data_IF_840015883312
#
_entry.id   IF_840015883312
#
_cell.length_a   1.000
_cell.length_b   1.000
_cell.length_c   1.000
_cell.angle_alpha   90.00
_cell.angle_beta   90.00
_cell.angle_gamma   90.00
#
_symmetry.space_group_name_H-M   'P 1'
#
loop_
_entity.id
_entity.type
_entity.pdbx_description
1 polymer ?
#
# COMPACT_ATOMS: atom_id res chain seq x y z
N UNK A 1 -6.92 -10.69 -6.26
CA UNK A 1 -7.68 -10.04 -5.25
C UNK A 1 -8.61 -10.71 -3.77
N UNK A 2 -8.95 -10.40 -2.70
CA UNK A 2 -9.81 -10.55 -1.87
C UNK A 2 -10.77 -9.63 -1.67
N UNK A 3 -11.80 -9.90 -1.70
CA UNK A 3 -13.19 -8.96 -1.47
C UNK A 3 -13.85 -9.32 0.08
N UNK A 4 -14.03 -7.88 0.25
CA UNK A 4 -14.80 -8.31 1.24
C UNK A 4 -16.33 -6.76 1.23
N UNK A 5 -17.23 -7.74 2.05
CA UNK A 5 -18.36 -6.93 2.35
C UNK A 5 -18.43 -5.90 3.41
N UNK A 6 -19.24 -5.20 2.91
CA UNK A 6 -19.34 -3.78 3.79
C UNK A 6 -20.20 -3.25 4.13
N UNK A 7 -21.30 -3.17 4.92
CA UNK A 7 -22.49 -2.78 5.29
C UNK A 7 -22.15 -1.18 5.40
N UNK A 8 -23.04 0.08 5.22
CA UNK A 8 -23.11 0.88 5.11
C UNK A 8 -24.71 1.73 5.33
N UNK A 9 -24.60 2.69 6.09
CA UNK A 9 -25.99 3.73 6.07
C UNK A 9 -25.97 4.26 5.54
N UNK A 10 -27.02 4.97 4.39
CA UNK A 10 -26.91 6.53 4.11
C UNK A 10 -26.98 7.34 4.89
N UNK A 11 -26.52 8.34 4.92
CA UNK A 11 -26.19 9.67 5.93
C UNK A 11 -26.75 11.15 5.10
N UNK A 12 -27.67 11.85 5.40
CA UNK A 12 -27.86 13.05 5.17
C UNK A 12 -27.12 14.18 6.11
N UNK A 13 -27.23 13.90 6.84
CA UNK A 13 -26.49 14.86 7.91
C UNK A 13 -24.71 15.10 7.63
N UNK A 14 -24.71 16.41 7.39
CA UNK A 14 -23.37 16.43 6.83
C UNK A 14 -23.27 17.81 7.63
N UNK A 15 -21.72 17.64 8.24
CA UNK A 15 -20.92 19.14 9.54
C UNK A 15 -20.46 18.37 10.45
N UNK A 16 -19.71 19.61 10.87
CA UNK A 16 -18.83 18.84 12.45
C UNK A 16 -19.56 18.54 13.61
N UNK A 17 -20.68 18.70 13.69
CA UNK A 17 -21.62 18.73 14.80
C UNK A 17 -22.14 17.02 14.47
N UNK A 18 -23.19 16.44 13.22
CA UNK A 18 -23.23 15.55 13.18
C UNK A 18 -22.00 14.76 13.17
N UNK A 19 -20.79 14.61 12.47
CA UNK A 19 -19.63 13.87 12.16
C UNK A 19 -18.71 13.38 13.73
N UNK A 20 -18.65 14.49 14.51
CA UNK A 20 -18.68 14.71 16.20
C UNK A 20 -19.31 13.39 16.58
N UNK A 21 -20.66 13.33 16.58
CA UNK A 21 -21.57 12.31 17.36
C UNK A 21 -21.41 11.57 16.45
N UNK A 22 -21.52 11.24 15.51
CA UNK A 22 -21.28 10.01 14.53
C UNK A 22 -20.03 8.86 15.35
N UNK A 23 -19.23 9.91 15.10
CA UNK A 23 -17.41 9.20 16.00
C UNK A 23 -17.81 9.14 17.50
N UNK A 24 -18.38 9.67 17.80
CA UNK A 24 -18.95 8.50 19.37
C UNK A 24 -20.08 7.85 19.69
N UNK A 25 -20.55 7.37 18.75
CA UNK A 25 -21.29 5.94 18.53
C UNK A 25 -20.24 4.61 17.91
N UNK A 26 -18.92 5.14 18.34
CA UNK A 26 -17.98 3.80 17.14
C UNK A 26 -18.68 3.56 15.88
N UNK A 27 -19.26 4.80 15.28
CA UNK A 27 -19.09 4.94 13.83
C UNK A 27 -18.44 5.70 13.44
N UNK A 28 -17.53 5.49 11.88
CA UNK A 28 -16.88 6.26 11.13
C UNK A 28 -17.41 6.59 9.77
N UNK A 29 -17.43 8.11 9.78
CA UNK A 29 -18.40 8.59 8.46
C UNK A 29 -17.00 8.24 6.95
N UNK A 30 -17.76 7.85 6.20
CA UNK A 30 -17.36 7.39 5.19
C UNK A 30 -18.00 8.19 3.62
N UNK A 31 -17.03 8.22 2.39
CA UNK A 31 -17.65 9.09 1.62
C UNK A 31 -17.22 8.05 -0.12
N UNK A 32 -18.10 7.40 -0.65
CA UNK A 32 -17.98 7.36 -1.68
C UNK A 32 -18.17 7.88 -3.25
N UNK A 33 -17.16 7.76 -4.36
CA UNK A 33 -17.13 8.91 -5.33
C UNK A 33 -16.83 8.02 -6.44
N UNK A 34 -16.74 8.80 -7.74
CA UNK A 34 -16.42 8.10 -8.74
C UNK A 34 -16.64 8.10 -10.10
N UNK A 35 -17.91 6.91 -10.39
CA UNK A 35 -18.74 6.51 -11.58
C UNK A 35 -19.82 8.09 -11.97
N UNK A 36 -20.34 8.29 -11.02
CA UNK A 36 -21.50 9.38 -11.28
C UNK A 36 -20.09 10.60 -10.76
N UNK A 37 -20.52 11.63 -12.37
CA UNK A 37 -20.12 13.02 -12.09
C UNK A 37 -21.53 14.04 -12.66
N UNK A 38 -21.28 15.24 -11.42
CA UNK A 38 -22.33 16.00 -11.44
C UNK A 38 -21.85 16.49 -12.74
N UNK A 39 -23.48 17.66 -13.43
CA UNK A 39 -23.29 18.17 -14.91
C UNK A 39 -22.00 18.89 -14.70
N UNK A 40 -21.34 19.22 -13.64
CA UNK A 40 -19.78 20.09 -13.60
C UNK A 40 -18.18 19.35 -13.13
N UNK A 41 -18.80 17.95 -13.69
CA UNK A 41 -17.82 17.02 -14.02
C UNK A 41 -17.01 16.91 -12.49
N UNK A 42 -17.89 17.01 -11.53
CA UNK A 42 -16.90 16.70 -10.21
C UNK A 42 -17.60 15.26 -9.80
N UNK A 43 -17.17 14.37 -9.38
CA UNK A 43 -17.42 13.32 -8.92
C UNK A 43 -18.63 13.48 -7.72
N UNK A 44 -19.61 12.85 -7.81
CA UNK A 44 -21.09 12.72 -6.89
C UNK A 44 -20.42 11.75 -5.69
N UNK A 45 -20.21 12.52 -4.74
CA UNK A 45 -19.86 12.05 -3.72
C UNK A 45 -21.27 12.03 -2.69
N UNK A 46 -21.23 10.34 -2.20
CA UNK A 46 -22.59 9.61 -1.78
C UNK A 46 -21.91 9.63 -0.08
N UNK A 47 -22.36 10.07 0.76
CA UNK A 47 -21.53 9.97 2.23
C UNK A 47 -22.48 8.72 2.84
N UNK A 48 -21.90 8.26 3.82
CA UNK A 48 -22.35 6.93 4.81
C UNK A 48 -21.57 6.83 5.79
N UNK A 49 -22.14 5.96 6.80
CA UNK A 49 -21.72 5.69 7.93
C UNK A 49 -21.40 4.16 7.71
N UNK A 50 -20.12 3.61 8.62
CA UNK A 50 -19.98 2.25 8.64
C UNK A 50 -19.02 1.93 10.20
N UNK A 51 -19.77 0.49 10.87
CA UNK A 51 -19.15 0.70 12.29
C UNK A 51 -17.42 -0.01 12.03
N UNK A 52 -16.96 0.88 12.96
CA UNK A 52 -15.07 0.65 13.03
C UNK A 52 -14.78 -0.84 13.08
N UNK A 53 -15.98 -1.61 13.83
CA UNK A 53 -15.62 -3.07 13.83
C UNK A 53 -15.43 -3.97 11.96
N UNK A 54 -16.38 -3.29 11.68
CA UNK A 54 -15.82 -3.94 10.13
C UNK A 54 -14.97 -3.40 9.22
N UNK A 55 -14.20 -1.92 9.55
CA UNK A 55 -13.46 -1.27 8.62
C UNK A 55 -12.49 -1.87 9.20
N UNK A 56 -12.47 -2.56 10.48
CA UNK A 56 -10.94 -2.76 11.20
C UNK A 56 -9.86 -4.12 10.27
N UNK A 57 -11.38 -4.56 9.80
CA UNK A 57 -10.90 -6.51 9.05
C UNK A 57 -10.41 -5.86 7.46
N UNK A 58 -10.52 -4.49 7.23
CA UNK A 58 -10.07 -3.76 6.22
C UNK A 58 -8.68 -3.25 6.38
N UNK A 59 -8.49 -2.40 7.41
CA UNK A 59 -7.71 -1.83 7.77
C UNK A 59 -6.07 -2.28 8.03
N UNK A 60 -6.40 -3.40 9.03
CA UNK A 60 -5.26 -3.61 9.80
C UNK A 60 -4.51 -4.86 9.00
N UNK A 61 -5.48 -5.31 7.92
CA UNK A 61 -4.44 -6.08 6.85
C UNK A 61 -4.08 -5.38 6.06
N UNK A 62 -2.59 -6.00 5.88
CA UNK A 62 -1.57 -5.38 4.45
C UNK A 62 -1.77 -5.31 3.12
N UNK A 63 -3.14 -6.51 2.93
CA UNK A 63 -3.52 -6.79 1.75
C UNK A 63 -4.33 -5.91 1.23
N UNK A 64 -4.57 -5.90 -0.23
CA UNK A 64 -5.60 -4.63 -1.18
C UNK A 64 -6.67 -5.52 -0.81
N UNK A 65 -7.96 -4.78 -1.12
CA UNK A 65 -9.30 -5.82 -1.38
C UNK A 65 -10.01 -4.84 -1.95
N UNK A 66 -11.00 -5.62 -2.85
CA UNK A 66 -11.71 -4.97 -3.23
C UNK A 66 -13.23 -4.92 -2.54
N UNK A 67 -14.00 -4.06 -2.18
CA UNK A 67 -14.66 -3.66 -1.33
C UNK A 67 -16.29 -3.78 -1.81
N UNK A 68 -17.19 -4.78 -1.43
CA UNK A 68 -18.50 -4.38 -1.76
C UNK A 68 -19.24 -3.91 -0.76
N UNK A 69 -19.98 -2.47 -1.14
CA UNK A 69 -20.26 -1.74 -0.24
C UNK A 69 -21.78 -2.21 -0.23
N UNK A 70 -22.27 -2.52 0.75
CA UNK A 70 -23.79 -2.42 0.79
C UNK A 70 -24.33 -1.13 1.32
N UNK A 71 -25.04 0.02 0.31
CA UNK A 71 -25.87 0.84 1.10
C UNK A 71 -27.46 0.76 0.45
N UNK A 72 -27.78 0.60 1.97
CA UNK A 72 -29.25 0.67 1.82
C UNK A 72 -30.44 -0.68 0.59
N UNK A 73 -29.48 -1.72 0.44
CA UNK A 73 -30.16 -2.30 -0.55
C UNK A 73 -29.23 -2.64 -1.76
N UNK A 74 -28.37 -1.20 -2.19
CA UNK A 74 -27.60 -1.04 -3.68
C UNK A 74 -26.44 -1.60 -3.62
N UNK A 75 -25.65 -2.89 -3.68
CA UNK A 75 -24.38 -2.81 -4.01
C UNK A 75 -23.65 -2.09 -4.98
N UNK A 76 -22.21 -1.76 -4.23
CA UNK A 76 -21.18 -0.94 -5.22
C UNK A 76 -20.27 -1.40 -4.83
N UNK A 77 -19.44 -1.57 -5.97
CA UNK A 77 -18.04 -2.02 -5.69
C UNK A 77 -17.20 -1.28 -5.70
N UNK A 78 -16.39 -1.02 -4.79
CA UNK A 78 -15.24 0.03 -4.40
C UNK A 78 -13.89 -0.22 -3.87
N UNK A 79 -13.09 0.56 -3.79
CA UNK A 79 -11.44 0.61 -3.29
C UNK A 79 -11.78 1.23 -2.19
N UNK A 80 -10.49 1.21 -1.50
CA UNK A 80 -9.96 2.20 -0.16
C UNK A 80 -9.20 3.49 -0.92
N UNK A 81 -9.74 4.20 -1.32
CA UNK A 81 -8.47 5.22 -1.88
C UNK A 81 -7.76 5.78 -0.63
N UNK A 82 -7.75 6.57 0.55
CA UNK A 82 -7.81 7.39 1.71
C UNK A 82 -8.32 6.78 3.42
N UNK A 83 -7.40 7.35 3.93
CA UNK A 83 -7.35 7.02 4.79
C UNK A 83 -7.45 8.19 5.52
N UNK A 84 -8.03 8.55 6.92
CA UNK A 84 -7.20 9.48 7.78
C UNK A 84 -7.54 9.24 9.12
N UNK A 85 -6.69 8.70 10.11
CA UNK A 85 -6.71 8.01 11.32
C UNK A 85 -6.52 9.39 12.27
N UNK A 86 -6.54 9.00 13.35
CA UNK A 86 -6.43 10.10 14.78
C UNK A 86 -5.07 9.37 14.69
N UNK A 87 -4.14 10.47 15.00
CA UNK A 87 -2.23 10.71 15.38
C UNK A 87 -2.93 10.14 16.90
N UNK A 88 -3.39 10.56 17.80
CA UNK A 88 -3.00 9.90 19.37
C UNK A 88 -3.92 8.85 19.47
N UNK A 89 -5.25 8.36 18.66
CA UNK A 89 -5.95 6.94 19.60
C UNK A 89 -5.76 6.04 18.24
N UNK A 90 -4.85 6.55 17.00
CA UNK A 90 -4.94 5.42 15.64
C UNK A 90 -6.40 4.48 15.32
N UNK A 91 -7.18 5.62 16.00
CA UNK A 91 -8.83 5.34 15.56
C UNK A 91 -9.52 6.17 14.18
N UNK A 92 -9.91 5.51 13.09
CA UNK A 92 -10.08 6.29 11.76
C UNK A 92 -11.44 6.76 11.76
N UNK A 93 -10.75 8.29 11.69
CA UNK A 93 -11.61 9.59 11.45
C UNK A 93 -12.45 9.63 10.25
N UNK A 94 -11.95 8.93 9.00
CA UNK A 94 -12.76 9.20 7.57
C UNK A 94 -12.16 8.36 7.02
N UNK A 95 -13.18 7.50 5.96
CA UNK A 95 -12.36 6.96 4.59
C UNK A 95 -13.44 7.42 3.61
N UNK A 96 -12.42 7.13 2.20
CA UNK A 96 -13.08 7.40 1.39
C UNK A 96 -12.76 6.21 0.30
N UNK A 97 -13.76 6.01 -0.34
CA UNK A 97 -13.96 5.08 -1.59
C UNK A 97 -13.95 5.48 -2.98
N UNK A 98 -13.51 5.13 -3.61
CA UNK A 98 -13.67 4.59 -4.83
C UNK A 98 -14.11 4.08 -5.66
N UNK A 99 -15.33 4.19 -6.17
CA UNK A 99 -15.65 3.37 -6.89
C UNK A 99 -15.54 2.86 -8.46
N UNK A 100 -15.21 2.11 -8.40
CA UNK A 100 -14.52 0.94 -9.82
C UNK A 100 -15.31 0.62 -10.93
N UNK A 101 -15.19 0.78 -11.79
CA UNK A 101 -15.52 0.22 -13.34
C UNK A 101 -15.07 -1.10 -13.73
N UNK A 102 -15.26 -2.19 -14.57
CA UNK A 102 -14.44 -2.86 -15.36
C UNK A 102 -13.43 -2.43 -16.21
N UNK A 103 -13.92 -1.37 -16.45
CA UNK A 103 -13.27 -0.65 -18.10
C UNK A 103 -12.47 0.22 -18.01
N UNK A 104 -12.16 0.92 -16.10
CA UNK A 104 -11.65 2.22 -15.87
C UNK A 104 -10.11 1.69 -15.12
N UNK A 105 -8.87 2.31 -15.46
CA UNK A 105 -7.83 1.78 -14.54
C UNK A 105 -7.85 2.56 -13.35
N UNK A 106 -7.81 2.57 -12.53
CA UNK A 106 -7.13 2.75 -10.69
C UNK A 106 -6.15 2.57 -11.14
N UNK A 107 -5.69 3.94 -9.77
CA UNK A 107 -4.40 3.83 -9.12
C UNK A 107 -4.73 3.28 -7.77
N UNK A 108 -3.82 2.31 -7.22
CA UNK A 108 -3.85 1.46 -5.94
C UNK A 108 -2.26 1.20 -5.58
N UNK A 109 -2.32 1.30 -4.14
CA UNK A 109 -1.16 0.92 -3.52
C UNK A 109 -1.08 -0.41 -3.02
N UNK A 110 0.07 -1.41 -3.26
CA UNK A 110 -0.01 -2.84 -3.35
C UNK A 110 1.04 -3.31 -2.99
N UNK A 111 0.85 -3.70 -1.77
CA UNK A 111 2.28 -4.18 -1.26
C UNK A 111 3.34 -5.02 -1.35
N UNK A 112 4.54 -4.82 -1.52
CA UNK A 112 5.77 -5.61 -1.54
C UNK A 112 6.14 -6.52 -1.07
N UNK A 113 6.50 -7.99 -1.48
CA UNK A 113 7.18 -8.84 -1.21
C UNK A 113 8.28 -9.38 -1.66
N UNK A 114 9.48 -9.69 -0.72
CA UNK A 114 11.06 -9.59 -1.37
C UNK A 114 10.80 -10.97 -1.24
N UNK A 115 11.61 -11.94 -2.14
CA UNK A 115 11.51 -13.08 -1.95
C UNK A 115 13.15 -13.48 -2.55
N UNK A 116 13.49 -14.13 -2.42
CA UNK A 116 14.81 -14.78 -1.74
C UNK A 116 15.90 -14.29 -1.00
N UNK A 117 17.24 -15.17 -0.76
CA UNK A 117 17.90 -14.78 0.03
C UNK A 117 19.01 -13.92 -0.62
N UNK A 118 18.96 -12.43 -0.58
CA UNK A 118 20.42 -11.91 -1.00
C UNK A 118 21.98 -11.96 -0.49
N UNK A 119 22.55 -12.36 -1.75
CA UNK A 119 23.73 -12.75 -1.65
C UNK A 119 24.91 -11.75 -0.55
N UNK A 120 24.28 -10.20 -0.55
CA UNK A 120 24.74 -9.82 0.12
C UNK A 120 23.90 -9.84 1.57
N UNK A 121 23.15 -10.19 1.80
CA UNK A 121 22.51 -11.05 3.43
C UNK A 121 23.71 -11.53 3.51
N UNK A 122 24.16 -12.64 2.77
CA UNK A 122 25.12 -14.30 3.35
C UNK A 122 26.21 -12.87 3.63
N UNK A 123 27.09 -12.27 2.43
CA UNK A 123 27.75 -11.17 3.54
C UNK A 123 28.08 -10.36 4.88
N UNK A 124 26.52 -10.42 5.39
CA UNK A 124 26.88 -9.90 6.83
C UNK A 124 25.89 -8.67 6.32
N UNK A 125 24.95 -8.05 5.64
CA UNK A 125 24.44 -7.16 5.33
C UNK A 125 22.93 -6.78 5.37
N UNK A 126 22.20 -5.74 6.11
CA UNK A 126 20.82 -6.21 6.35
C UNK A 126 20.12 -5.71 5.06
N UNK A 127 19.20 -6.39 4.98
CA UNK A 127 18.67 -5.73 3.93
C UNK A 127 17.36 -5.58 4.47
N UNK A 128 17.07 -4.20 3.88
CA UNK A 128 16.02 -2.99 4.23
C UNK A 128 15.34 -2.46 2.87
N UNK A 129 13.55 -2.82 3.20
CA UNK A 129 12.56 -2.67 2.57
C UNK A 129 12.20 -0.89 2.32
N UNK A 130 12.58 -0.32 1.79
CA UNK A 130 12.72 1.67 1.82
C UNK A 130 11.02 1.71 1.68
N UNK A 131 10.66 1.12 0.65
CA UNK A 131 8.95 1.59 0.36
C UNK A 131 8.52 -0.24 0.87
N UNK A 132 7.31 0.49 1.31
CA UNK A 132 6.45 -1.43 1.38
C UNK A 132 5.24 -1.39 0.38
N UNK A 133 4.94 -0.33 -0.36
CA UNK A 133 4.21 -0.32 -1.34
C UNK A 133 4.22 0.83 -2.26
N UNK A 134 3.58 -0.30 -3.55
CA UNK A 134 4.08 0.62 -4.86
C UNK A 134 2.81 1.19 -4.99
N UNK A 135 3.11 2.53 -5.70
CA UNK A 135 1.87 2.86 -6.58
C UNK A 135 1.51 2.34 -7.73
N UNK A 136 0.39 1.59 -7.94
CA UNK A 136 0.37 0.73 -9.41
C UNK A 136 -0.44 1.25 -9.71
N UNK A 137 -1.17 1.59 -11.68
CA UNK A 137 -2.05 1.76 -12.29
C UNK A 137 -2.58 0.85 -13.43
N UNK A 138 -3.25 -0.03 -13.02
CA UNK A 138 -4.21 -0.97 -14.21
C UNK A 138 -5.71 -0.81 -13.86
N UNK A 139 -6.07 -1.82 -14.73
CA UNK A 139 -8.04 -2.65 -14.57
C UNK A 139 -7.63 -3.46 -13.39
N UNK A 140 -8.92 -3.25 -12.67
CA UNK A 140 -9.24 -4.31 -11.11
C UNK A 140 -8.63 -5.70 -11.38
N UNK A 141 -9.41 -6.43 -12.61
CA UNK A 141 -8.99 -7.59 -12.76
C UNK A 141 -7.42 -8.26 -13.00
N UNK A 142 -6.40 -7.12 -13.49
CA UNK A 142 -5.07 -7.65 -13.63
C UNK A 142 -4.20 -6.95 -12.27
N UNK A 143 -5.13 -7.03 -11.03
CA UNK A 143 -4.05 -6.46 -9.72
C UNK A 143 -3.71 -7.55 -9.12
N UNK A 144 -2.72 -8.02 -8.90
CA UNK A 144 -2.03 -9.02 -8.01
C UNK A 144 -1.87 -8.63 -6.40
N UNK A 145 -2.25 -9.46 -5.72
CA UNK A 145 -2.06 -9.18 -4.23
C UNK A 145 -0.81 -8.55 -3.86
N UNK A 146 0.13 -8.79 -3.90
CA UNK A 146 1.76 -8.71 -3.74
C UNK A 146 2.62 -8.79 -4.95
N UNK A 147 3.09 -7.86 -4.80
CA UNK A 147 4.20 -7.44 -6.18
C UNK A 147 5.39 -8.18 -5.52
N UNK A 148 6.12 -9.13 -5.95
CA UNK A 148 6.96 -10.33 -5.77
C UNK A 148 8.39 -9.47 -6.53
N UNK A 149 9.01 -9.42 -5.62
CA UNK A 149 10.50 -8.67 -5.96
C UNK A 149 12.01 -10.05 -5.69
N UNK A 150 12.41 -10.44 -6.82
CA UNK A 150 13.30 -11.00 -6.22
C UNK A 150 14.58 -10.23 -5.90
N UNK A 151 15.26 -10.87 -4.71
CA UNK A 151 16.75 -10.12 -3.98
C UNK A 151 17.91 -10.82 -3.76
N UNK A 152 17.57 -11.96 -4.77
CA UNK A 152 18.73 -13.01 -4.79
C UNK A 152 20.12 -12.77 -5.43
N UNK A 153 19.92 -11.78 -5.95
CA UNK A 153 20.92 -10.89 -6.77
C UNK A 153 21.97 -9.85 -6.20
N UNK A 154 20.83 -9.76 -5.33
CA UNK A 154 21.76 -8.03 -4.45
C UNK A 154 22.75 -8.15 -3.63
N UNK A 155 24.16 -7.87 -4.42
CA UNK A 155 24.88 -7.42 -3.54
C UNK A 155 25.09 -6.46 -2.21
N UNK A 156 26.26 -6.35 -1.91
CA UNK A 156 26.23 -6.03 -0.32
C UNK A 156 26.44 -4.31 -1.01
N UNK A 157 25.68 -2.96 -0.44
CA UNK A 157 25.75 -1.87 -0.83
C UNK A 157 24.63 -1.27 -2.22
N UNK A 158 24.40 -2.45 -2.86
CA UNK A 158 23.43 -2.29 -3.79
C UNK A 158 22.13 -2.15 -3.51
N UNK A 159 21.47 -1.30 -4.41
CA UNK A 159 19.82 -1.46 -4.14
C UNK A 159 19.21 -1.43 -5.08
N UNK A 160 17.74 -2.25 -5.29
CA UNK A 160 16.42 -1.89 -6.64
C UNK A 160 16.10 -0.90 -6.48
N UNK A 161 15.55 -0.19 -7.86
CA UNK A 161 15.06 1.19 -8.06
C UNK A 161 13.72 0.93 -9.10
N UNK A 162 12.74 1.45 -9.04
CA UNK A 162 11.78 1.44 -9.44
C UNK A 162 11.83 0.86 -11.22
N UNK A 163 13.06 1.79 -11.40
CA UNK A 163 12.93 1.53 -13.26
C UNK A 163 13.32 -0.08 -13.38
N UNK A 164 13.64 -0.78 -12.76
CA UNK A 164 14.12 -2.15 -12.98
C UNK A 164 13.35 -2.80 -12.46
N UNK A 165 12.01 -3.01 -11.82
CA UNK A 165 10.99 -3.44 -12.03
C UNK A 165 9.84 -3.45 -13.49
N UNK A 166 9.77 -4.73 -13.90
CA UNK A 166 8.70 -5.02 -15.03
C UNK A 166 7.70 -5.91 -14.55
N UNK A 167 6.38 -5.69 -14.73
CA UNK A 167 5.35 -6.41 -14.03
C UNK A 167 4.72 -5.86 -15.60
N UNK A 168 4.12 -7.67 -15.65
CA UNK A 168 3.60 -7.61 -16.76
C UNK A 168 1.65 -7.13 -16.54
N UNK A 169 1.00 -5.72 -17.70
CA UNK A 169 -0.03 -5.82 -17.47
C UNK A 169 -0.43 -4.68 -16.36
N UNK A 170 0.77 -3.47 -15.87
CA UNK A 170 0.36 -3.00 -14.75
C UNK A 170 1.52 -1.80 -15.24
N UNK A 171 1.17 -0.66 -14.98
CA UNK A 171 1.53 0.38 -15.26
C UNK A 171 1.98 1.14 -13.50
N UNK A 172 3.08 1.53 -13.48
CA UNK A 172 3.93 1.78 -12.20
C UNK A 172 3.94 3.52 -12.18
N UNK A 173 2.80 4.13 -11.05
CA UNK A 173 2.76 5.28 -10.66
C UNK A 173 4.22 5.66 -10.30
N UNK A 174 4.46 4.89 -9.12
CA UNK A 174 5.85 5.67 -8.57
C UNK A 174 6.73 6.36 -9.14
N UNK A 175 7.57 7.51 -8.72
CA UNK A 175 8.84 7.70 -9.20
C UNK A 175 9.85 7.33 -9.34
N UNK A 176 10.61 6.50 -10.98
CA UNK A 176 11.29 5.71 -11.79
C UNK A 176 12.77 5.52 -10.39
N UNK A 177 13.20 6.65 -9.91
CA UNK A 177 14.29 6.65 -9.34
C UNK A 177 14.12 6.45 -7.85
N UNK A 178 12.95 5.95 -7.69
CA UNK A 178 12.19 5.13 -5.46
C UNK A 178 13.36 4.40 -5.41
N UNK A 179 14.39 3.94 -4.56
CA UNK A 179 14.42 2.93 -4.01
C UNK A 179 13.71 2.04 -3.03
N UNK A 180 13.56 0.89 -4.34
CA UNK A 180 12.17 -0.26 -3.76
C UNK A 180 13.55 -1.20 -2.51
N UNK A 181 14.07 -1.79 -2.27
CA UNK A 181 15.24 -2.21 -1.50
C UNK A 181 16.46 -2.08 -1.35
N UNK A 182 17.41 -1.85 -0.54
CA UNK A 182 18.91 -2.33 -0.52
C UNK A 182 19.36 -2.98 0.54
N UNK A 183 20.78 -3.79 -0.11
CA UNK A 183 21.67 -4.08 0.90
C UNK A 183 22.27 -3.35 2.19
N UNK A 184 22.05 -3.05 3.13
CA UNK A 184 22.87 -1.82 3.82
C UNK A 184 23.86 -2.86 4.82
N UNK A 185 25.12 -2.34 4.24
CA UNK A 185 26.45 -2.72 5.36
C UNK A 185 26.48 -2.36 6.69
N UNK A 186 26.44 -3.49 7.82
CA UNK A 186 26.32 -3.55 9.26
C UNK A 186 27.97 -2.93 9.20
N UNK A 187 27.66 -2.51 10.41
CA UNK A 187 29.15 -2.46 11.02
C UNK A 187 29.98 -3.56 11.15
N UNK A 188 29.65 -4.75 11.47
CA UNK A 188 30.05 -5.98 11.63
C UNK A 188 30.59 -6.28 9.93
N UNK A 189 29.72 -6.26 9.02
CA UNK A 189 30.18 -7.02 7.97
C UNK A 189 31.60 -5.79 7.43
N UNK A 190 31.39 -4.61 7.73
CA UNK A 190 32.70 -3.20 7.46
C UNK A 190 33.72 -3.92 8.25
N UNK A 191 34.31 -4.43 9.10
CA UNK A 191 34.88 -4.52 10.06
C UNK A 191 35.65 -6.17 9.55
N UNK A 192 34.48 -6.70 9.67
CA UNK A 192 34.96 -8.33 8.27
C UNK A 192 35.65 -8.01 6.91
N UNK A 193 35.67 -7.21 6.28
CA UNK A 193 35.85 -6.33 4.65
C UNK A 193 37.23 -5.94 5.17
N UNK A 194 37.04 -5.13 5.72
CA UNK A 194 38.79 -4.34 6.14
C UNK A 194 40.05 -5.66 6.83
N UNK A 195 39.19 -6.26 7.60
CA UNK A 195 40.29 -7.07 8.36
C UNK A 195 40.95 -8.49 7.19
N UNK A 196 39.66 -8.62 6.05
CA UNK A 196 39.93 -9.40 5.45
C UNK A 196 41.03 -8.97 4.02
N UNK A 197 40.70 -7.72 3.98
CA UNK A 197 41.98 -6.97 2.95
C UNK A 197 43.37 -6.67 3.60
N UNK A 198 43.22 -6.62 4.87
CA UNK A 198 44.46 -6.55 5.66
C UNK A 198 45.30 -7.51 5.70
N UNK A 199 44.83 -9.19 5.83
CA UNK A 199 45.19 -10.49 5.59
C UNK A 199 45.24 -10.61 4.23
N UNK A 200 44.47 -10.31 2.74
CA UNK A 200 44.96 -10.17 2.19
C UNK A 200 46.49 -9.46 0.66
N UNK A 201 46.58 -8.45 1.60
CA UNK A 201 47.62 -7.46 1.30
C UNK A 201 49.07 -8.16 2.12
N UNK A 202 49.01 -8.65 3.17
CA UNK A 202 49.92 -9.29 3.82
C UNK A 202 50.48 -10.84 3.22
N UNK A 203 49.38 -11.61 2.29
CA UNK A 203 49.54 -12.57 1.39
C UNK A 203 50.27 -12.34 0.38
N UNK A 204 50.21 -11.08 -0.24
CA UNK A 204 51.12 -10.50 -1.72
C UNK A 204 52.22 -10.33 -1.37
N UNK A 205 52.85 -10.18 0.06
CA UNK A 205 54.34 -8.93 -0.14
C UNK A 205 55.37 -10.19 0.20
N UNK A 206 54.98 -11.54 0.07
CA UNK A 206 56.13 -13.05 0.69
C UNK A 206 56.39 -13.67 -0.37
#
# INVERSE_FOLDING_TARGET
>A
MKEISLNGTLRTDLGKKASREIRKQDLVPCVIYGVEKDEKGLPVAQSFTVTNKELAKLLYTPNVYIVNLNLDGKQVKAILKALQTDFVSDRPIHVDFYQITENKPVVMEIPIKLNGLAEGVKAGGKLAASVRKLKVKAVYTNFPDTLDIDVTNLALGKSIKVEELKFENLEIVTPKEVVVCSVRMTRAARSASDAAEAAAAEGAAN
#
